data_IF_888181924198
#
_entry.id   IF_888181924198
#
_cell.length_a   1.000
_cell.length_b   1.000
_cell.length_c   1.000
_cell.angle_alpha   90.00
_cell.angle_beta   90.00
_cell.angle_gamma   90.00
#
_symmetry.space_group_name_H-M   'P 1'
#
loop_
_entity.id
_entity.type
_entity.pdbx_description
1 polymer ?
#
# COMPACT_ATOMS: atom_id res chain seq x y z
N UNK A 1 -5.04 -7.87 -11.11
CA UNK A 1 -6.27 -8.47 -11.12
C UNK A 1 -7.47 -7.77 -10.43
N UNK A 2 -9.02 -8.03 -10.85
CA UNK A 2 -9.95 -7.61 -9.55
C UNK A 2 -10.74 -8.85 -9.21
N UNK A 3 -11.16 -9.00 -8.41
CA UNK A 3 -11.64 -9.94 -7.85
C UNK A 3 -13.30 -9.85 -6.92
N UNK A 4 -13.98 -10.19 -7.29
CA UNK A 4 -15.47 -10.71 -6.53
C UNK A 4 -15.89 -10.59 -4.99
N UNK A 5 -15.77 -9.44 -4.24
CA UNK A 5 -16.36 -9.64 -3.19
C UNK A 5 -17.50 -9.45 -2.13
N UNK A 6 -18.65 -9.83 -3.12
CA UNK A 6 -19.70 -10.16 -2.67
C UNK A 6 -20.51 -8.65 -2.57
N UNK A 7 -22.06 -9.31 -2.11
CA UNK A 7 -22.70 -7.98 -2.34
C UNK A 7 -23.80 -8.12 -1.21
N UNK A 8 -24.88 -7.08 -0.48
CA UNK A 8 -26.05 -6.96 0.52
C UNK A 8 -27.08 -7.02 -0.48
N UNK A 9 -27.34 -6.00 -1.15
CA UNK A 9 -28.21 -5.25 -2.07
C UNK A 9 -29.37 -5.89 -2.64
N UNK A 10 -30.43 -5.54 -3.15
CA UNK A 10 -31.19 -6.81 -3.96
C UNK A 10 -31.23 -6.34 -5.23
N UNK A 11 -30.97 -5.30 -6.01
CA UNK A 11 -30.69 -5.14 -7.24
C UNK A 11 -30.13 -5.69 -8.08
N UNK A 12 -30.26 -6.28 -9.41
CA UNK A 12 -29.39 -7.00 -9.78
C UNK A 12 -28.51 -5.86 -10.75
N UNK A 13 -27.03 -5.66 -10.99
CA UNK A 13 -25.85 -5.26 -11.65
C UNK A 13 -24.75 -5.84 -12.00
N UNK A 14 -24.40 -5.23 -12.53
CA UNK A 14 -23.17 -5.46 -13.48
C UNK A 14 -22.09 -4.13 -13.49
N UNK A 15 -20.56 -4.51 -13.79
CA UNK A 15 -19.96 -3.81 -13.30
C UNK A 15 -19.09 -3.39 -14.96
N UNK A 16 -18.41 -2.33 -15.26
CA UNK A 16 -18.27 -1.82 -16.45
C UNK A 16 -16.68 -1.14 -16.29
N UNK A 17 -15.25 -1.58 -16.81
CA UNK A 17 -14.61 -0.68 -17.21
C UNK A 17 -14.75 0.08 -18.07
N UNK A 18 -14.86 1.78 -18.13
CA UNK A 18 -15.24 2.19 -19.30
C UNK A 18 -13.94 3.36 -19.67
N UNK A 19 -12.94 3.64 -18.66
CA UNK A 19 -11.91 4.16 -18.84
C UNK A 19 -10.49 3.25 -18.45
N UNK A 20 -9.65 2.94 -19.25
CA UNK A 20 -9.65 2.94 -21.10
C UNK A 20 -10.79 2.57 -21.53
N UNK A 21 -11.54 2.89 -22.36
CA UNK A 21 -12.16 2.62 -23.41
C UNK A 21 -11.91 1.32 -23.91
N UNK A 22 -13.01 0.70 -24.41
CA UNK A 22 -12.69 -0.89 -25.43
C UNK A 22 -12.40 -1.79 -24.64
N UNK A 23 -12.48 -2.19 -23.27
CA UNK A 23 -12.27 -2.96 -22.50
C UNK A 23 -13.48 -4.37 -22.79
N UNK A 24 -13.42 -5.75 -23.71
CA UNK A 24 -13.77 -6.95 -23.83
C UNK A 24 -14.58 -7.74 -22.93
N UNK A 25 -13.81 -7.23 -21.83
CA UNK A 25 -14.71 -7.83 -20.81
C UNK A 25 -15.35 -7.45 -20.27
N UNK A 26 -16.21 -6.72 -20.70
CA UNK A 26 -17.32 -5.72 -19.97
C UNK A 26 -18.82 -6.26 -20.76
N UNK A 27 -19.85 -6.50 -20.30
CA UNK A 27 -19.96 -5.99 -18.29
C UNK A 27 -19.23 -7.59 -17.73
N UNK A 28 -19.02 -7.28 -16.71
CA UNK A 28 -18.24 -8.39 -15.42
C UNK A 28 -19.11 -8.41 -14.08
N UNK A 29 -19.00 -9.43 -13.47
CA UNK A 29 -19.25 -9.31 -12.35
C UNK A 29 -20.63 -9.14 -11.64
N UNK A 30 -21.64 -9.90 -12.37
CA UNK A 30 -22.83 -9.94 -12.04
C UNK A 30 -23.01 -10.08 -10.14
N UNK A 31 -23.70 -9.66 -9.52
CA UNK A 31 -23.89 -9.49 -8.21
C UNK A 31 -24.39 -10.50 -7.74
N UNK A 32 -25.89 -11.06 -8.31
CA UNK A 32 -26.47 -11.86 -7.70
C UNK A 32 -25.71 -13.62 -8.34
N UNK A 33 -25.25 -13.45 -9.36
CA UNK A 33 -24.92 -14.79 -10.53
C UNK A 33 -23.32 -14.75 -10.29
N UNK A 34 -22.35 -14.02 -10.02
CA UNK A 34 -21.01 -14.49 -9.43
C UNK A 34 -20.66 -14.74 -8.36
N UNK A 35 -19.58 -16.12 -8.60
CA UNK A 35 -19.59 -16.77 -6.90
C UNK A 35 -18.29 -15.53 -6.28
N UNK A 36 -18.64 -15.34 -5.11
CA UNK A 36 -17.57 -14.53 -4.59
C UNK A 36 -15.79 -15.24 -4.86
N UNK A 37 -14.47 -14.42 -5.01
CA UNK A 37 -13.93 -14.89 -5.53
C UNK A 37 -13.23 -14.71 -6.59
N UNK A 38 -14.29 -14.80 -7.70
CA UNK A 38 -14.13 -15.13 -9.08
C UNK A 38 -13.53 -13.46 -9.35
N UNK A 39 -12.12 -14.09 -9.91
CA UNK A 39 -10.95 -13.08 -10.43
C UNK A 39 -11.41 -12.70 -11.93
N UNK A 40 -10.86 -11.74 -12.13
CA UNK A 40 -10.62 -11.13 -13.74
C UNK A 40 -9.79 -10.35 -13.68
N UNK A 41 -8.93 -10.74 -15.01
CA UNK A 41 -7.70 -9.44 -14.93
C UNK A 41 -8.32 -8.58 -16.18
N UNK A 42 -7.84 -7.62 -15.42
CA UNK A 42 -7.92 -6.10 -16.48
C UNK A 42 -6.88 -5.94 -17.82
N UNK A 43 -6.08 -6.94 -17.41
CA UNK A 43 -4.68 -6.47 -17.94
C UNK A 43 -3.79 -5.89 -17.55
N UNK A 44 -2.54 -4.96 -18.14
CA UNK A 44 -1.91 -4.33 -17.53
C UNK A 44 -1.83 -2.78 -17.94
N UNK A 45 -2.08 -1.66 -17.01
CA UNK A 45 -1.68 -0.69 -17.12
C UNK A 45 -0.58 -0.09 -16.77
N UNK A 46 -0.15 1.12 -17.45
CA UNK A 46 1.11 2.19 -16.91
C UNK A 46 0.47 2.56 -15.62
N UNK A 47 1.78 2.81 -14.86
CA UNK A 47 1.09 3.96 -13.62
C UNK A 47 1.12 5.11 -14.07
N UNK A 48 -0.64 5.63 -13.22
CA UNK A 48 -0.94 7.04 -13.90
C UNK A 48 -1.99 6.48 -14.52
N UNK A 49 -2.32 5.53 -15.31
CA UNK A 49 -3.82 5.15 -15.81
C UNK A 49 -4.55 5.32 -14.96
N UNK A 50 -5.76 6.06 -15.10
CA UNK A 50 -6.54 6.89 -14.38
C UNK A 50 -7.75 5.43 -15.45
N UNK A 51 -8.35 4.13 -14.32
CA UNK A 51 -8.47 2.99 -14.85
C UNK A 51 -10.18 3.69 -13.47
N UNK A 52 -11.19 4.04 -15.16
CA UNK A 52 -12.80 4.53 -14.64
C UNK A 52 -13.94 3.11 -14.53
N UNK A 53 -14.66 2.81 -13.34
CA UNK A 53 -15.19 1.94 -13.78
C UNK A 53 -16.87 2.83 -13.27
N UNK A 54 -17.88 1.61 -14.19
CA UNK A 54 -19.16 2.28 -13.93
C UNK A 54 -19.85 0.53 -13.46
N UNK A 55 -20.71 1.12 -12.48
CA UNK A 55 -22.04 0.13 -12.17
C UNK A 55 -23.24 0.20 -12.89
N UNK A 56 -23.51 -0.63 -13.67
CA UNK A 56 -25.03 -0.45 -14.41
C UNK A 56 -26.11 -1.47 -13.52
N UNK A 57 -27.29 -0.60 -12.92
CA UNK A 57 -28.46 -1.03 -12.11
C UNK A 57 -29.29 -1.79 -13.42
N UNK A 58 -29.53 -3.26 -13.45
CA UNK A 58 -30.38 -3.65 -14.56
C UNK A 58 -32.20 -3.34 -14.61
N UNK A 59 -32.33 -3.38 -13.26
CA UNK A 59 -33.62 -3.12 -12.88
C UNK A 59 -34.10 -1.35 -13.20
N UNK A 60 -33.18 -0.31 -12.83
CA UNK A 60 -33.65 0.50 -12.73
C UNK A 60 -33.11 1.82 -14.44
N UNK A 61 -31.96 0.83 -14.59
CA UNK A 61 -31.07 1.16 -15.72
C UNK A 61 -30.37 2.41 -15.15
N UNK A 62 -30.00 2.75 -13.91
CA UNK A 62 -28.93 3.55 -13.39
C UNK A 62 -27.45 3.32 -13.37
N UNK A 63 -26.95 4.28 -13.52
CA UNK A 63 -25.72 4.29 -14.11
C UNK A 63 -24.85 5.24 -12.86
N UNK A 64 -23.77 4.27 -12.37
CA UNK A 64 -23.07 4.94 -11.07
C UNK A 64 -21.87 4.63 -11.15
N UNK A 65 -20.82 5.59 -10.94
CA UNK A 65 -19.64 6.06 -11.92
C UNK A 65 -18.36 6.08 -10.60
N UNK A 66 -16.87 5.64 -10.80
CA UNK A 66 -15.89 5.91 -9.51
C UNK A 66 -15.52 7.16 -9.88
N UNK A 67 -15.16 7.96 -9.07
CA UNK A 67 -14.76 9.00 -9.19
C UNK A 67 -15.35 10.32 -8.05
N UNK A 68 -15.34 11.54 -8.55
CA UNK A 68 -16.30 12.83 -7.86
C UNK A 68 -17.45 12.47 -8.43
N UNK A 69 -18.48 12.79 -7.39
CA UNK A 69 -19.66 13.00 -6.94
C UNK A 69 -20.65 13.55 -8.09
N UNK A 70 -20.16 15.13 -8.54
CA UNK A 70 -20.41 15.54 -9.99
C UNK A 70 -20.18 14.52 -11.30
N UNK A 71 -19.73 13.59 -10.73
CA UNK A 71 -19.69 12.24 -12.54
C UNK A 71 -21.08 11.56 -12.40
N UNK A 72 -21.62 11.67 -11.28
CA UNK A 72 -23.13 10.69 -11.33
C UNK A 72 -24.09 11.80 -11.35
N UNK A 73 -25.21 11.52 -11.55
CA UNK A 73 -26.08 11.81 -11.60
C UNK A 73 -27.15 13.07 -10.89
N UNK A 74 -26.99 12.34 -9.68
CA UNK A 74 -27.21 13.47 -8.57
C UNK A 74 -26.52 14.17 -7.84
N UNK A 75 -25.09 13.50 -8.32
CA UNK A 75 -24.09 15.10 -7.72
C UNK A 75 -22.94 14.19 -6.52
N UNK A 76 -23.71 12.95 -6.70
CA UNK A 76 -23.50 12.20 -4.53
C UNK A 76 -22.02 11.38 -5.33
N UNK A 77 -21.63 10.85 -4.29
CA UNK A 77 -20.25 10.01 -4.48
C UNK A 77 -20.90 8.89 -3.88
N UNK A 78 -21.17 7.64 -4.73
CA UNK A 78 -21.24 6.27 -5.04
C UNK A 78 -20.50 5.48 -4.39
N UNK A 79 -19.16 5.70 -4.62
CA UNK A 79 -18.38 4.69 -4.17
C UNK A 79 -17.04 5.01 -2.97
N UNK A 80 -17.14 3.95 -2.61
CA UNK A 80 -16.24 3.60 -0.82
C UNK A 80 -15.22 3.08 -1.28
N UNK A 81 -13.95 3.31 -0.71
CA UNK A 81 -12.73 2.13 -0.78
C UNK A 81 -11.33 1.92 0.25
N UNK A 82 -11.31 1.44 0.79
CA UNK A 82 -10.60 0.60 2.07
C UNK A 82 -9.32 -0.47 1.54
N UNK A 83 -8.99 -0.45 2.70
CA UNK A 83 -7.44 -1.82 2.43
C UNK A 83 -8.41 -3.26 3.09
N UNK A 84 -8.04 -3.89 1.97
CA UNK A 84 -8.06 -5.52 1.97
C UNK A 84 -7.68 -6.31 2.90
N UNK A 85 -7.65 -7.19 3.77
CA UNK A 85 -6.56 -8.25 4.30
C UNK A 85 -7.17 -9.24 3.77
N UNK A 86 -5.80 -9.96 3.72
CA UNK A 86 -6.48 -11.23 2.94
C UNK A 86 -7.25 -12.59 3.97
N UNK A 87 -7.65 -13.01 3.28
CA UNK A 87 -8.99 -13.96 4.04
C UNK A 87 -9.05 -15.46 3.38
N UNK A 88 -9.73 -15.67 3.45
CA UNK A 88 -9.94 -17.79 2.98
C UNK A 88 -10.42 -17.86 1.56
N UNK A 89 -10.95 -16.66 0.91
CA UNK A 89 -11.37 -16.65 -0.52
C UNK A 89 -11.07 -15.72 -0.92
N UNK A 90 -10.13 -14.64 -0.72
CA UNK A 90 -9.22 -13.70 -1.48
C UNK A 90 -8.26 -13.82 -0.56
N UNK A 91 -7.39 -14.40 -0.54
CA UNK A 91 -6.17 -14.77 -0.04
C UNK A 91 -4.61 -13.57 -0.22
N UNK A 92 -4.88 -12.69 -0.03
CA UNK A 92 -4.07 -11.73 -0.71
C UNK A 92 -4.88 -9.83 -0.21
N UNK A 93 -3.95 -9.59 0.12
CA UNK A 93 -3.89 -8.24 0.67
C UNK A 93 -4.27 -7.28 -0.94
N UNK A 94 -5.08 -6.51 -0.51
CA UNK A 94 -5.41 -5.33 -2.16
C UNK A 94 -6.63 -4.20 -1.50
N UNK A 95 -6.79 -3.51 -2.66
CA UNK A 95 -7.63 -2.34 -2.45
C UNK A 95 -8.96 -3.06 -2.60
N UNK A 96 -10.27 -2.87 -1.60
CA UNK A 96 -11.47 -2.75 -1.23
C UNK A 96 -11.94 -1.77 -2.03
N UNK A 97 -13.14 -1.98 -2.70
CA UNK A 97 -14.02 -1.05 -3.79
C UNK A 97 -15.24 -1.12 -3.25
N UNK A 98 -15.92 -0.47 -2.75
CA UNK A 98 -17.62 -0.66 -2.85
C UNK A 98 -18.84 0.28 -3.71
N UNK A 99 -19.49 0.06 -3.64
CA UNK A 99 -20.34 0.72 -4.50
C UNK A 99 -21.64 0.47 -3.83
N UNK A 100 -22.49 2.27 -4.11
CA UNK A 100 -23.93 2.14 -3.37
C UNK A 100 -24.97 2.39 -5.01
N UNK A 101 -25.72 1.14 -5.02
CA UNK A 101 -26.88 1.52 -6.33
C UNK A 101 -28.31 2.14 -6.33
N UNK A 102 -27.98 3.36 -5.37
CA UNK A 102 -29.50 3.94 -5.69
C UNK A 102 -29.31 5.20 -5.51
N UNK A 103 -29.40 6.19 -6.18
CA UNK A 103 -29.65 7.85 -6.09
C UNK A 103 -30.00 8.27 -4.90
N UNK A 104 -29.21 9.43 -4.76
CA UNK A 104 -29.38 9.98 -3.15
C UNK A 104 -28.57 9.14 -2.21
N UNK A 105 -27.42 8.33 -2.85
CA UNK A 105 -26.64 7.42 -2.71
C UNK A 105 -27.08 6.39 -1.13
N UNK A 106 -28.08 5.67 -1.25
CA UNK A 106 -28.39 4.77 -0.32
C UNK A 106 -27.97 5.21 1.50
N UNK A 107 -27.70 4.35 1.88
CA UNK A 107 -27.39 4.36 3.39
C UNK A 107 -25.88 4.66 4.00
N UNK A 108 -24.95 4.46 2.45
CA UNK A 108 -23.89 5.20 2.37
C UNK A 108 -22.57 4.00 3.35
N UNK A 109 -23.23 2.75 3.36
CA UNK A 109 -22.41 1.54 3.86
C UNK A 109 -21.48 1.29 2.73
N UNK A 110 -21.49 1.30 1.42
CA UNK A 110 -21.32 1.27 0.04
C UNK A 110 -20.99 -0.61 -0.08
N UNK A 111 -21.78 -1.38 0.44
CA UNK A 111 -21.74 -2.60 0.60
C UNK A 111 -22.24 -3.30 -0.26
N UNK A 112 -23.46 -2.91 -0.97
CA UNK A 112 -23.80 -3.42 -2.12
C UNK A 112 -23.37 -4.10 -3.14
N UNK A 113 -22.64 -3.49 -3.59
CA UNK A 113 -21.55 -3.95 -4.73
C UNK A 113 -19.92 -4.28 -4.47
N UNK A 114 -19.09 -5.63 -4.20
CA UNK A 114 -18.06 -4.87 -3.47
C UNK A 114 -16.74 -5.76 -4.31
N UNK A 115 -15.64 -5.09 -4.76
CA UNK A 115 -14.32 -5.68 -5.01
C UNK A 115 -13.22 -5.44 -4.67
N UNK A 116 -12.53 -6.32 -4.63
CA UNK A 116 -10.56 -6.55 -4.74
C UNK A 116 -9.72 -6.24 -5.40
N UNK A 117 -9.44 -5.37 -5.80
CA UNK A 117 -7.66 -5.11 -6.50
C UNK A 117 -6.52 -5.74 -5.92
N UNK A 118 -6.03 -6.95 -6.18
CA UNK A 118 -5.40 -7.72 -5.49
C UNK A 118 -3.74 -7.45 -6.00
N UNK A 119 -3.70 -7.27 -7.27
CA UNK A 119 -2.24 -6.56 -8.15
C UNK A 119 -2.12 -4.95 -8.12
N UNK A 120 -2.49 -4.26 -7.47
CA UNK A 120 -1.89 -2.84 -7.37
C UNK A 120 -0.59 -2.17 -6.64
N UNK A 121 0.30 -2.00 -7.99
CA UNK A 121 1.62 -1.87 -7.72
C UNK A 121 2.33 -0.87 -8.14
N UNK A 122 3.02 -0.12 -6.68
CA UNK A 122 3.58 1.11 -6.95
C UNK A 122 5.18 0.79 -7.33
N UNK A 123 5.61 0.40 -8.42
CA UNK A 123 7.27 0.48 -8.78
C UNK A 123 7.69 1.87 -8.69
N UNK A 124 7.64 2.37 -7.77
CA UNK A 124 8.58 3.40 -8.00
C UNK A 124 10.50 2.81 -7.63
N UNK A 125 10.79 3.24 -9.03
CA UNK A 125 12.32 3.19 -9.24
C UNK A 125 12.83 4.02 -7.87
N UNK A 126 13.84 3.12 -7.19
CA UNK A 126 14.58 4.06 -5.92
C UNK A 126 15.56 5.06 -6.07
N UNK A 127 15.07 6.20 -5.19
CA UNK A 127 15.22 7.28 -5.99
C UNK A 127 17.00 7.39 -6.14
N UNK A 128 17.51 8.03 -7.47
CA UNK A 128 18.84 7.96 -7.54
C UNK A 128 20.16 8.36 -6.60
N UNK A 129 19.01 8.87 -5.92
CA UNK A 129 20.17 9.31 -4.70
C UNK A 129 20.95 8.31 -3.90
N UNK A 130 20.37 6.89 -4.18
CA UNK A 130 20.41 6.03 -3.57
C UNK A 130 21.61 5.25 -4.25
N UNK A 131 21.28 5.32 -5.82
CA UNK A 131 22.86 5.10 -6.80
C UNK A 131 23.72 5.70 -6.48
N UNK A 132 23.60 7.57 -6.41
CA UNK A 132 24.60 8.26 -5.99
C UNK A 132 25.54 7.69 -4.73
N UNK A 133 24.75 7.58 -3.58
CA UNK A 133 25.18 7.24 -2.42
C UNK A 133 25.78 6.03 -2.34
N UNK A 134 25.56 5.11 -2.91
CA UNK A 134 26.02 3.72 -3.00
C UNK A 134 27.49 3.80 -3.97
N UNK A 135 27.83 4.74 -4.68
CA UNK A 135 28.59 5.22 -6.04
C UNK A 135 30.19 6.03 -4.80
N UNK A 136 29.41 6.53 -4.03
CA UNK A 136 30.09 7.62 -2.89
C UNK A 136 30.51 6.40 -2.08
N UNK A 137 30.28 5.83 -1.36
CA UNK A 137 30.43 4.58 -0.49
C UNK A 137 31.58 3.99 -1.51
N UNK A 138 31.56 3.38 -1.95
CA UNK A 138 32.59 2.43 -2.93
C UNK A 138 33.80 3.64 -3.50
N UNK A 139 33.33 4.58 -3.68
CA UNK A 139 34.83 5.69 -4.09
C UNK A 139 35.25 5.67 -2.37
N UNK A 140 35.08 6.18 -1.74
CA UNK A 140 35.73 6.59 -0.10
C UNK A 140 37.40 5.55 0.05
N UNK A 141 37.96 6.85 -0.03
CA UNK A 141 39.40 5.62 0.48
C UNK A 141 39.25 5.23 1.80
N UNK A 142 39.80 3.63 1.82
CA UNK A 142 39.93 3.56 3.02
C UNK A 142 40.62 4.69 4.23
N UNK A 143 40.20 5.07 5.21
CA UNK A 143 40.94 6.21 6.10
C UNK A 143 42.21 5.68 6.37
N UNK A 144 43.21 6.37 6.43
CA UNK A 144 44.49 5.74 6.52
C UNK A 144 44.45 5.17 8.47
N UNK A 145 44.71 4.26 8.62
CA UNK A 145 44.88 3.56 10.00
C UNK A 145 45.89 4.90 10.35
N UNK A 146 45.87 4.85 11.92
CA UNK A 146 46.54 5.57 12.88
C UNK A 146 47.78 4.32 12.54
N UNK A 147 49.27 4.96 12.64
CA UNK A 147 50.09 4.04 12.74
C UNK A 147 50.56 4.27 14.54
N UNK A 148 50.79 2.94 14.87
CA UNK A 148 50.98 3.07 16.32
C UNK A 148 52.40 3.84 16.26
N UNK A 149 52.76 4.56 17.40
CA UNK A 149 53.61 5.62 17.88
C UNK A 149 55.22 4.47 18.42
N UNK A 150 55.95 4.97 17.78
CA UNK A 150 57.19 4.30 18.15
C UNK A 150 57.04 4.20 19.42
N UNK A 151 57.51 3.47 20.46
CA UNK A 151 57.89 3.79 21.76
C UNK A 151 59.65 4.04 22.14
N UNK A 152 59.81 5.54 22.23
CA UNK A 152 61.17 5.35 22.69
C UNK A 152 61.47 5.22 24.11
N UNK A 153 62.21 4.46 23.96
CA UNK A 153 63.28 3.69 25.52
C UNK A 153 63.92 4.48 25.53
N UNK A 154 63.50 5.53 27.24
CA UNK A 154 64.40 5.64 28.13
C UNK A 154 64.36 5.38 28.97
N UNK A 155 65.23 4.67 29.63
CA UNK A 155 65.35 4.26 31.32
C UNK A 155 66.05 5.06 32.45
N UNK A 156 65.31 5.19 33.03
CA UNK A 156 65.40 5.41 34.55
C UNK A 156 65.21 4.77 35.72
N UNK A 157 66.01 4.67 36.84
CA UNK A 157 65.83 3.76 37.64
C UNK A 157 65.11 4.56 38.95
N UNK A 158 64.58 4.05 39.46
CA UNK A 158 63.73 4.69 41.39
C UNK A 158 64.83 5.11 42.17
N UNK A 159 64.38 5.80 43.18
CA UNK A 159 64.16 4.89 44.51
C UNK A 159 63.30 5.38 44.87
N UNK A 160 62.47 4.51 46.40
CA UNK A 160 62.48 4.41 47.85
C UNK A 160 61.22 4.86 47.81
N UNK A 161 60.67 4.47 48.67
CA UNK A 161 58.88 4.16 49.82
C UNK A 161 58.96 4.73 50.52
N UNK A 162 57.71 5.38 51.63
CA UNK A 162 57.68 5.46 53.18
C UNK A 162 56.17 5.03 53.40
N UNK A 163 55.68 4.62 53.97
CA UNK A 163 54.55 3.94 54.67
C UNK A 163 53.63 5.36 55.72
N UNK A 164 52.49 4.94 55.47
CA UNK A 164 51.80 4.71 56.37
C UNK A 164 50.38 4.34 55.88
N UNK A 165 49.20 3.70 56.56
CA UNK A 165 47.72 3.59 56.56
C UNK A 165 47.22 4.23 57.81
N UNK A 166 45.97 3.50 58.33
CA UNK A 166 44.66 4.07 57.15
C UNK A 166 43.59 4.52 58.77
N UNK A 167 42.31 5.24 58.24
CA UNK A 167 41.56 5.04 58.87
C UNK A 167 40.55 5.72 57.65
N UNK A 168 39.09 4.02 58.22
CA UNK A 168 38.01 4.43 57.63
C UNK A 168 36.83 4.90 58.66
N UNK A 169 35.37 5.61 58.67
CA UNK A 169 34.71 6.11 59.76
C UNK A 169 33.42 5.71 58.59
N UNK A 170 32.55 5.27 59.36
CA UNK A 170 31.37 4.35 59.10
C UNK A 170 30.02 5.77 59.34
N UNK A 171 29.45 5.07 58.26
CA UNK A 171 27.35 5.52 58.03
C UNK A 171 27.13 7.06 59.24
N UNK A 172 25.88 7.23 59.06
CA UNK A 172 24.36 6.54 59.23
C UNK A 172 23.69 6.01 58.18
#
# INVERSE_FOLDING_TARGET
MICFAGQTAGYDRVLNLIEPTGFLGNPFFHNHQTAVGTALSLGTYAAGTVLRFRMDVLSTGDKFFTGPGTGNADGLVHVGHATWAADGVIPVDGLWVGFEDILGGGDRDYDDNRFVFTNVRSDVPEPGSLALLAEAALAAPAAPGERPGRPLHHGWRSPTATTSSPSTSSTP
#
